data_IF_988232514840
#
_entry.id   IF_988232514840
#
_cell.length_a   1.000
_cell.length_b   1.000
_cell.length_c   1.000
_cell.angle_alpha   90.00
_cell.angle_beta   90.00
_cell.angle_gamma   90.00
#
_symmetry.space_group_name_H-M   'P 1'
#
loop_
_entity.id
_entity.type
_entity.pdbx_description
1 polymer ?
#
# COMPACT_ATOMS: atom_id res chain seq x y z
N UNK A 1 0.70 17.26 21.28
CA UNK A 1 0.48 16.04 22.46
C UNK A 1 0.63 14.53 22.36
N UNK A 2 2.06 14.18 22.94
CA UNK A 2 1.94 12.69 23.06
C UNK A 2 1.12 11.85 23.24
N UNK A 3 1.07 10.68 22.41
CA UNK A 3 0.05 9.75 22.35
C UNK A 3 0.66 8.11 22.99
N UNK A 4 -0.22 7.35 23.59
CA UNK A 4 0.03 5.84 23.94
C UNK A 4 -0.42 5.33 22.72
N UNK A 5 0.26 4.10 21.82
CA UNK A 5 0.09 3.69 20.99
C UNK A 5 0.35 2.02 21.59
N UNK A 6 -1.05 1.26 22.00
CA UNK A 6 -0.28 -0.01 22.41
C UNK A 6 -0.13 0.15 23.99
N UNK A 7 1.58 -0.22 24.55
CA UNK A 7 2.17 -0.03 25.53
C UNK A 7 3.40 1.09 25.47
N UNK A 8 3.67 1.75 23.69
CA UNK A 8 4.33 2.89 23.49
C UNK A 8 4.28 4.21 23.18
N UNK A 9 5.08 5.14 23.80
CA UNK A 9 4.70 6.53 24.11
C UNK A 9 5.38 6.72 22.82
N UNK A 10 4.39 7.70 21.75
CA UNK A 10 4.55 8.01 20.34
C UNK A 10 5.07 9.28 20.69
N UNK A 11 5.92 10.16 20.62
CA UNK A 11 6.09 11.56 20.40
C UNK A 11 5.36 12.15 19.25
N UNK A 12 5.14 13.40 19.08
CA UNK A 12 4.06 14.31 18.09
C UNK A 12 5.08 14.73 17.41
N UNK A 13 5.34 14.62 16.18
CA UNK A 13 6.41 15.12 14.94
C UNK A 13 5.71 16.22 14.47
N UNK A 14 4.64 16.16 13.35
CA UNK A 14 4.17 17.20 12.81
C UNK A 14 2.69 17.25 12.32
N UNK A 15 2.01 17.74 12.42
CA UNK A 15 0.64 17.53 11.05
C UNK A 15 1.37 17.63 9.42
N UNK A 16 0.97 16.74 8.94
CA UNK A 16 1.15 16.47 7.37
C UNK A 16 0.60 17.30 7.02
N UNK A 17 1.46 18.76 6.19
CA UNK A 17 0.56 19.37 5.35
C UNK A 17 1.25 19.60 3.94
N UNK A 18 0.62 18.78 2.76
CA UNK A 18 1.04 19.54 1.87
C UNK A 18 1.20 20.73 1.12
N UNK A 19 2.25 21.12 -0.09
CA UNK A 19 2.61 22.35 -0.64
C UNK A 19 1.22 22.85 -1.34
N UNK A 20 1.32 23.76 -0.98
CA UNK A 20 0.15 24.70 -1.73
C UNK A 20 0.60 25.78 -2.58
N UNK A 21 -0.27 26.17 -3.64
CA UNK A 21 -0.31 27.14 -4.41
C UNK A 21 -1.48 28.01 -4.45
N UNK A 22 -1.31 29.19 -4.30
CA UNK A 22 -2.47 30.38 -4.31
C UNK A 22 -3.53 29.79 -3.23
N UNK A 23 -3.19 29.27 -1.62
CA UNK A 23 -4.15 28.37 -1.05
C UNK A 23 -4.75 27.42 -1.36
N UNK A 24 -4.24 26.44 -2.49
CA UNK A 24 -4.98 25.30 -3.44
C UNK A 24 -3.76 24.48 -3.33
N UNK A 25 -4.07 22.98 -2.72
CA UNK A 25 -3.63 21.93 -2.69
C UNK A 25 -3.18 21.77 -4.37
N UNK A 26 -1.09 21.54 -4.52
CA UNK A 26 -0.84 21.18 -5.79
C UNK A 26 -0.63 19.36 -5.83
N UNK A 27 -1.44 19.01 -6.71
CA UNK A 27 -1.30 18.03 -7.23
C UNK A 27 0.54 17.53 -8.22
N UNK A 28 0.63 16.66 -7.86
CA UNK A 28 2.03 16.04 -9.05
C UNK A 28 1.63 14.54 -9.39
N UNK A 29 2.56 14.74 -10.69
CA UNK A 29 2.40 13.48 -11.62
C UNK A 29 3.49 12.99 -11.95
N UNK A 30 4.61 12.36 -10.97
CA UNK A 30 5.95 12.12 -10.97
C UNK A 30 6.39 11.46 -12.66
N UNK A 31 5.27 10.39 -12.25
CA UNK A 31 5.42 8.99 -13.39
C UNK A 31 5.76 10.12 -14.86
N UNK A 32 4.99 11.52 -15.42
CA UNK A 32 5.40 11.53 -16.48
C UNK A 32 7.16 12.36 -16.92
N UNK A 33 7.57 12.21 -15.61
CA UNK A 33 8.98 13.25 -15.68
C UNK A 33 9.76 11.97 -15.47
N UNK A 34 9.31 10.39 -15.36
CA UNK A 34 10.43 9.12 -15.92
C UNK A 34 10.80 9.03 -17.23
N UNK A 35 12.19 9.28 -17.19
CA UNK A 35 12.61 8.66 -18.79
C UNK A 35 12.75 6.82 -18.90
N UNK A 36 11.50 6.27 -19.18
CA UNK A 36 11.41 5.31 -19.61
C UNK A 36 11.93 4.40 -21.16
N UNK A 37 12.75 4.29 -21.02
CA UNK A 37 13.35 3.93 -22.11
C UNK A 37 13.14 2.33 -22.16
N UNK A 38 12.72 1.41 -21.06
CA UNK A 38 12.79 0.21 -20.93
C UNK A 38 11.36 -0.39 -21.18
N UNK A 39 10.11 1.01 -21.09
CA UNK A 39 8.61 0.40 -21.31
C UNK A 39 8.00 0.05 -19.99
N UNK A 40 8.61 0.28 -18.92
CA UNK A 40 7.96 -0.35 -17.95
C UNK A 40 6.96 0.27 -17.84
N UNK A 41 5.93 -0.32 -17.25
CA UNK A 41 4.33 -0.22 -16.87
C UNK A 41 4.15 0.15 -15.67
N UNK A 42 3.58 1.34 -15.44
CA UNK A 42 2.92 1.41 -13.80
C UNK A 42 2.33 0.36 -12.96
N UNK A 43 3.12 0.55 -11.97
CA UNK A 43 2.58 -0.23 -11.04
C UNK A 43 0.82 -0.38 -10.30
N UNK A 44 0.05 -0.62 -9.76
CA UNK A 44 -1.37 -0.29 -9.24
C UNK A 44 -1.35 1.13 -8.36
N UNK A 45 -0.22 1.25 -7.84
CA UNK A 45 0.05 3.41 -7.13
C UNK A 45 0.36 4.08 -8.00
N UNK A 46 1.03 3.48 -9.08
CA UNK A 46 1.79 4.84 -10.06
C UNK A 46 1.48 6.06 -10.46
N UNK A 47 -0.27 5.78 -10.59
CA UNK A 47 -0.53 6.86 -11.20
C UNK A 47 -0.84 7.54 -10.67
N UNK A 48 -0.37 8.31 -9.43
CA UNK A 48 -1.29 9.11 -8.49
C UNK A 48 -2.50 9.96 -8.70
N UNK A 49 -3.05 11.10 -8.49
CA UNK A 49 -2.24 12.43 -8.46
C UNK A 49 -1.84 11.97 -6.70
N UNK A 50 -0.18 12.52 -6.79
CA UNK A 50 0.85 12.78 -5.46
C UNK A 50 0.73 13.86 -4.65
N UNK A 51 0.91 14.19 -3.58
CA UNK A 51 1.81 15.31 -2.93
C UNK A 51 3.06 15.87 -2.70
N UNK A 52 3.68 16.79 -2.55
CA UNK A 52 4.44 17.00 -1.70
C UNK A 52 4.52 18.11 -0.47
N UNK A 53 5.58 17.10 0.83
CA UNK A 53 5.41 17.66 1.82
C UNK A 53 7.04 17.20 2.33
N UNK A 54 6.68 18.39 3.63
CA UNK A 54 8.34 18.16 4.53
C UNK A 54 7.84 17.58 5.87
N UNK A 55 8.55 16.72 6.75
CA UNK A 55 8.27 16.57 7.77
C UNK A 55 9.82 17.28 8.73
N UNK A 56 9.94 18.21 10.02
CA UNK A 56 11.06 18.36 10.94
C UNK A 56 11.81 17.32 10.94
N UNK A 57 13.16 17.76 10.92
CA UNK A 57 14.59 16.46 11.30
C UNK A 57 14.32 15.80 12.22
N UNK A 58 14.21 14.41 12.06
CA UNK A 58 14.39 13.39 13.16
C UNK A 58 15.14 12.31 12.47
N UNK A 59 16.51 12.64 13.20
CA UNK A 59 17.94 11.59 12.80
C UNK A 59 17.52 10.24 13.65
N UNK A 60 16.74 9.31 13.91
CA UNK A 60 16.35 8.50 14.81
C UNK A 60 15.78 7.29 13.99
N UNK A 61 15.96 6.12 14.66
CA UNK A 61 15.30 4.89 13.75
C UNK A 61 14.24 4.40 15.19
N UNK A 62 13.19 3.76 14.58
CA UNK A 62 11.67 3.61 14.98
C UNK A 62 11.08 3.56 14.50
N UNK A 63 10.01 3.66 14.99
CA UNK A 63 8.37 3.30 14.68
C UNK A 63 7.72 4.69 14.06
N UNK A 64 7.04 4.99 13.00
CA UNK A 64 5.47 5.90 12.88
C UNK A 64 4.93 5.18 13.06
N UNK A 65 3.73 6.01 13.43
CA UNK A 65 2.12 6.11 12.84
C UNK A 65 1.81 7.41 12.26
N UNK A 66 0.94 7.08 10.91
CA UNK A 66 0.01 8.27 10.81
C UNK A 66 -1.28 8.00 11.27
N UNK A 67 -2.17 9.09 11.80
CA UNK A 67 -3.42 9.10 12.51
C UNK A 67 -4.02 10.59 11.62
N UNK A 68 -5.60 10.02 11.56
CA UNK A 68 -6.34 10.53 10.54
C UNK A 68 -7.55 10.56 11.26
N UNK A 69 -8.39 11.71 11.54
CA UNK A 69 -9.46 11.52 12.13
C UNK A 69 -9.75 11.13 13.40
N UNK A 70 -8.30 11.01 14.17
CA UNK A 70 -7.89 10.59 15.47
C UNK A 70 -7.92 9.13 15.76
N UNK A 71 -7.88 8.53 14.66
CA UNK A 71 -7.54 6.92 14.40
C UNK A 71 -6.58 6.58 13.45
N UNK A 72 -5.44 5.69 13.96
CA UNK A 72 -4.26 5.24 13.65
C UNK A 72 -4.58 4.18 12.79
N UNK A 73 -4.18 4.98 11.04
CA UNK A 73 -4.50 4.30 9.79
C UNK A 73 -3.34 3.73 9.08
N UNK A 74 -2.23 3.75 9.61
CA UNK A 74 -1.06 3.32 9.33
C UNK A 74 0.29 3.63 10.16
N UNK A 75 1.09 2.08 10.42
CA UNK A 75 1.98 2.32 11.20
C UNK A 75 3.20 1.38 10.00
N UNK A 76 4.60 2.11 10.45
CA UNK A 76 5.96 1.57 9.65
C UNK A 76 6.83 1.83 10.48
N UNK A 77 7.96 1.28 9.96
CA UNK A 77 9.65 1.06 10.40
C UNK A 77 10.43 2.01 9.86
N UNK A 78 11.29 2.33 10.23
CA UNK A 78 12.31 2.98 9.43
C UNK A 78 13.93 3.16 10.36
N UNK A 79 14.59 3.54 9.46
CA UNK A 79 16.34 3.44 9.81
C UNK A 79 16.30 4.81 10.37
N UNK A 80 15.91 5.91 9.80
CA UNK A 80 15.74 6.94 9.59
C UNK A 80 14.65 7.60 9.41
N UNK A 81 13.59 8.30 10.01
CA UNK A 81 12.28 9.18 9.76
C UNK A 81 12.40 10.23 9.10
N UNK A 82 13.34 11.20 9.12
CA UNK A 82 13.49 12.25 8.14
C UNK A 82 13.70 11.75 6.58
N UNK A 83 14.62 10.75 6.34
CA UNK A 83 15.11 10.20 4.66
C UNK A 83 13.78 9.35 4.84
N UNK A 84 13.15 8.74 5.09
CA UNK A 84 11.96 7.88 5.24
C UNK A 84 10.48 8.55 4.46
N UNK A 85 10.65 9.95 5.23
CA UNK A 85 9.73 10.61 4.78
C UNK A 85 9.81 11.86 3.15
N UNK A 86 10.89 12.53 3.79
CA UNK A 86 11.29 13.42 2.83
C UNK A 86 12.59 13.04 1.54
N UNK A 87 12.65 11.88 1.32
CA UNK A 87 13.13 11.34 0.48
C UNK A 87 12.11 9.89 -0.12
N UNK A 88 10.93 9.58 0.75
CA UNK A 88 10.31 8.83 0.04
C UNK A 88 9.01 9.11 0.22
N UNK A 89 7.93 8.95 1.42
CA UNK A 89 6.36 9.72 1.73
C UNK A 89 6.39 10.78 1.05
N UNK A 90 6.91 11.64 1.41
CA UNK A 90 6.62 13.58 1.47
C UNK A 90 7.49 13.65 -0.67
N UNK A 91 8.05 13.00 -1.01
CA UNK A 91 8.40 13.12 -2.32
C UNK A 91 8.35 11.15 -3.26
N UNK A 92 7.58 11.56 -4.18
CA UNK A 92 7.49 10.47 -4.85
C UNK A 92 8.39 10.66 -6.12
N UNK A 93 9.82 9.93 -6.04
CA UNK A 93 10.78 9.92 -7.26
C UNK A 93 9.75 9.56 -8.61
N UNK A 94 9.81 9.90 -9.86
CA UNK A 94 9.26 9.27 -10.99
C UNK A 94 9.59 7.52 -11.13
N UNK A 95 10.60 7.06 -10.66
CA UNK A 95 11.14 5.90 -10.78
C UNK A 95 10.00 5.06 -9.92
N UNK A 96 9.70 5.40 -8.97
CA UNK A 96 8.71 4.62 -7.71
C UNK A 96 7.51 4.40 -8.46
N UNK A 97 6.90 5.02 -9.51
CA UNK A 97 5.71 4.94 -9.97
C UNK A 97 5.21 3.65 -10.90
N UNK A 98 6.50 2.87 -11.48
CA UNK A 98 6.44 1.88 -12.20
C UNK A 98 7.18 0.54 -11.65
N UNK A 99 6.67 -0.29 -12.44
CA UNK A 99 6.70 -1.77 -11.84
C UNK A 99 8.46 -2.05 -11.63
N UNK A 100 8.57 -2.36 -10.25
CA UNK A 100 9.82 -2.78 -9.56
C UNK A 100 10.23 -1.43 -8.63
N UNK A 101 9.32 -0.35 -8.18
CA UNK A 101 9.27 0.98 -7.40
C UNK A 101 9.35 0.39 -6.33
N UNK A 102 8.99 1.49 -5.60
CA UNK A 102 8.24 1.60 -4.10
C UNK A 102 6.90 1.98 -4.08
N UNK A 103 6.43 1.24 -4.11
CA UNK A 103 4.86 0.75 -4.35
C UNK A 103 4.38 1.21 -2.73
N UNK A 104 4.72 1.46 -1.78
CA UNK A 104 4.27 1.28 -0.50
C UNK A 104 4.42 3.07 -0.45
N UNK A 105 5.52 3.99 -0.87
CA UNK A 105 5.83 5.48 -0.71
C UNK A 105 4.46 6.07 -1.79
N UNK A 106 3.83 5.28 -2.97
CA UNK A 106 3.16 5.73 -3.76
C UNK A 106 1.79 5.82 -2.97
N UNK A 107 1.62 4.37 -2.93
CA UNK A 107 -0.03 4.58 -2.03
C UNK A 107 0.38 5.54 -0.49
N UNK A 108 0.84 5.44 0.26
CA UNK A 108 0.98 5.98 1.46
C UNK A 108 0.93 7.70 0.99
N UNK A 109 1.47 8.32 0.17
CA UNK A 109 2.00 9.69 -0.52
C UNK A 109 0.03 9.83 -1.08
N UNK A 110 -0.26 9.07 -2.38
CA UNK A 110 -1.71 9.12 -2.64
C UNK A 110 -2.45 9.18 -1.15
N UNK A 111 -3.03 8.34 -0.67
CA UNK A 111 -4.19 8.07 0.55
C UNK A 111 -3.32 9.81 1.41
N UNK A 112 -2.05 10.15 1.74
CA UNK A 112 -2.14 11.39 2.18
C UNK A 112 -2.80 12.95 1.54
N UNK A 113 -2.77 12.88 0.24
CA UNK A 113 -3.26 13.33 -0.91
C UNK A 113 -4.83 13.79 -0.66
N UNK A 114 -5.14 12.89 -0.50
CA UNK A 114 -6.92 12.35 -0.07
C UNK A 114 -7.03 12.95 0.37
N UNK A 115 -6.44 12.54 1.79
CA UNK A 115 -7.29 12.59 3.05
C UNK A 115 -7.16 14.49 3.36
N UNK A 116 -5.64 14.91 2.58
CA UNK A 116 -5.74 16.34 2.66
C UNK A 116 -6.83 17.61 1.61
N UNK A 117 -6.91 16.81 0.74
CA UNK A 117 -7.90 17.50 -0.12
C UNK A 117 -9.34 17.81 0.05
N UNK A 118 -9.65 16.87 1.24
CA UNK A 118 -11.11 17.21 2.16
C UNK A 118 -10.64 17.76 3.57
N UNK A 119 -9.60 18.50 3.25
CA UNK A 119 -9.45 19.31 4.43
C UNK A 119 -9.52 18.10 5.95
N UNK A 120 -8.99 17.38 5.75
CA UNK A 120 -8.96 16.11 7.12
C UNK A 120 -7.50 16.23 7.83
N UNK A 121 -7.34 16.55 8.97
CA UNK A 121 -6.30 16.73 9.74
C UNK A 121 -5.26 15.36 9.70
N UNK A 122 -3.95 14.87 9.12
CA UNK A 122 -3.52 14.05 9.00
C UNK A 122 -2.31 14.56 9.85
N UNK A 123 -1.78 13.74 11.13
CA UNK A 123 -1.14 13.62 12.23
C UNK A 123 0.42 12.63 12.22
N UNK A 124 1.44 12.90 12.02
CA UNK A 124 2.74 11.97 12.33
C UNK A 124 3.07 12.00 13.70
N UNK A 125 3.15 10.37 14.45
CA UNK A 125 3.97 10.71 15.59
C UNK A 125 5.15 9.80 15.26
N UNK A 126 5.90 9.27 16.13
CA UNK A 126 7.41 8.68 16.45
C UNK A 126 7.68 8.19 17.50
N UNK A 127 8.35 6.66 17.50
CA UNK A 127 8.73 5.92 18.67
C UNK A 127 10.06 5.59 18.50
N UNK A 128 10.83 6.70 18.92
CA UNK A 128 12.33 5.90 18.78
C UNK A 128 12.80 4.13 19.49
N UNK A 129 13.14 3.46 18.70
CA UNK A 129 13.43 2.28 19.41
C UNK A 129 14.08 1.41 18.52
N UNK A 130 15.20 0.74 19.10
CA UNK A 130 16.18 0.03 18.07
C UNK A 130 14.93 -1.53 18.12
N UNK A 131 14.15 -1.49 18.37
CA UNK A 131 13.19 -2.97 18.50
C UNK A 131 12.25 -2.62 17.51
N UNK A 132 12.75 -2.26 16.13
CA UNK A 132 11.30 -1.31 15.07
C UNK A 132 10.38 -2.32 14.97
N UNK A 133 10.98 -3.25 14.38
CA UNK A 133 9.91 -4.69 13.30
C UNK A 133 9.20 -5.14 14.37
N UNK A 134 9.98 -5.60 15.99
CA UNK A 134 8.81 -6.15 16.70
C UNK A 134 7.65 -5.13 17.30
N UNK A 135 8.00 -3.88 17.50
CA UNK A 135 6.93 -3.05 17.75
C UNK A 135 5.67 -2.39 16.25
N UNK A 136 6.35 -2.13 15.39
CA UNK A 136 5.88 -2.20 13.95
C UNK A 136 4.71 -3.69 13.75
N UNK A 137 5.18 -4.73 14.19
CA UNK A 137 4.62 -5.96 13.77
C UNK A 137 3.54 -6.01 14.87
N UNK A 138 3.47 -6.01 15.87
CA UNK A 138 2.88 -5.56 17.56
C UNK A 138 1.55 -4.93 17.26
N UNK A 139 2.13 -3.66 16.78
CA UNK A 139 1.11 -2.58 16.53
C UNK A 139 -0.13 -2.91 15.24
N UNK A 140 0.91 -3.32 13.81
CA UNK A 140 0.04 -4.21 12.85
C UNK A 140 -1.25 -4.91 13.00
N UNK A 141 -0.38 -6.24 13.91
CA UNK A 141 -1.53 -7.03 14.43
C UNK A 141 -2.29 -6.63 15.50
N UNK A 142 -2.49 -6.15 16.49
CA UNK A 142 -2.83 -5.29 17.19
C UNK A 142 -4.06 -3.90 16.76
N UNK A 143 -3.78 -3.17 15.71
CA UNK A 143 -4.83 -2.27 15.71
C UNK A 143 -5.02 -2.65 13.85
N UNK A 144 -4.77 -3.31 13.26
CA UNK A 144 -4.73 -3.85 11.41
C UNK A 144 -5.17 -2.32 11.17
N UNK A 145 -4.26 -1.28 11.43
CA UNK A 145 -4.27 -0.70 10.41
C UNK A 145 -5.21 0.04 8.77
N UNK A 146 -6.00 0.61 8.53
CA UNK A 146 -6.37 0.41 7.31
C UNK A 146 -5.47 0.62 5.77
N UNK A 147 -4.42 1.04 5.91
CA UNK A 147 -3.44 1.70 5.33
C UNK A 147 -2.44 0.75 5.35
N UNK A 148 -2.26 -0.51 6.30
CA UNK A 148 -1.09 -1.57 6.24
C UNK A 148 -1.81 -2.55 5.34
N UNK A 149 -0.99 -2.97 4.24
CA UNK A 149 -1.24 -4.40 3.66
C UNK A 149 -0.42 -5.14 4.31
N UNK A 150 0.78 -5.10 4.51
CA UNK A 150 1.80 -6.26 5.29
C UNK A 150 1.55 -6.04 6.97
N UNK A 151 1.84 -7.67 8.00
CA UNK A 151 2.18 -7.80 8.67
C UNK A 151 3.50 -7.38 9.63
N UNK A 152 4.12 -6.51 8.80
CA UNK A 152 5.03 -5.83 9.29
C UNK A 152 6.47 -6.93 9.05
N UNK A 153 7.83 -6.29 9.40
CA UNK A 153 8.74 -7.05 8.74
C UNK A 153 8.97 -8.26 10.01
N UNK A 154 10.05 -9.08 9.30
CA UNK A 154 10.51 -10.04 10.80
C UNK A 154 12.05 -9.99 11.15
N UNK A 155 12.12 -9.89 12.14
CA UNK A 155 13.77 -9.85 12.29
C UNK A 155 14.13 -11.18 11.73
N UNK A 156 15.14 -11.06 11.12
CA UNK A 156 16.62 -12.55 11.03
C UNK A 156 17.62 -11.93 12.42
N UNK A 157 17.23 -12.32 13.44
CA UNK A 157 18.29 -12.30 14.12
C UNK A 157 17.79 -13.01 15.00
N UNK A 158 17.81 -14.79 15.03
CA UNK A 158 18.37 -15.71 16.00
C UNK A 158 20.20 -15.82 16.05
N UNK A 159 20.44 -15.19 17.03
CA UNK A 159 22.12 -15.69 17.27
C UNK A 159 22.18 -16.97 16.98
N UNK A 160 23.31 -17.20 16.29
CA UNK A 160 24.14 -18.66 15.54
C UNK A 160 25.21 -18.79 17.01
N UNK A 161 24.96 -19.06 17.99
CA UNK A 161 26.03 -19.88 18.55
C UNK A 161 27.42 -20.09 18.37
N UNK A 162 28.54 -19.54 17.99
CA UNK A 162 29.53 -20.00 17.51
C UNK A 162 30.19 -21.19 18.43
N UNK A 163 30.00 -22.65 17.49
CA UNK A 163 30.81 -23.36 17.68
C UNK A 163 31.86 -23.82 16.63
N UNK A 164 32.75 -23.75 16.43
CA UNK A 164 33.65 -24.28 15.33
C UNK A 164 34.19 -25.64 14.49
N UNK A 165 34.37 -25.77 13.79
CA UNK A 165 35.42 -26.09 13.15
C UNK A 165 36.10 -25.58 11.34
N UNK A 166 37.02 -25.77 11.22
CA UNK A 166 37.35 -25.25 9.85
C UNK A 166 37.31 -26.59 8.42
N UNK A 167 37.41 -26.61 7.14
CA UNK A 167 38.08 -26.66 6.48
C UNK A 167 37.40 -26.58 4.66
N UNK A 168 37.93 -25.91 4.56
CA UNK A 168 38.47 -25.60 2.72
C UNK A 168 37.25 -25.76 1.56
N UNK A 169 37.31 -25.14 0.08
CA UNK A 169 36.06 -24.96 -0.40
C UNK A 169 35.96 -25.76 -1.62
N UNK A 170 34.43 -25.24 -2.03
CA UNK A 170 34.11 -26.15 -3.47
C UNK A 170 33.10 -25.13 -3.88
N UNK A 171 33.24 -24.48 -5.45
CA UNK A 171 32.24 -23.62 -6.57
C UNK A 171 31.07 -23.96 -6.37
N UNK A 172 30.75 -22.86 -6.89
CA UNK A 172 29.80 -22.24 -6.68
C UNK A 172 27.90 -22.86 -7.21
N UNK A 173 27.08 -23.64 -6.56
CA UNK A 173 25.62 -23.93 -6.83
C UNK A 173 24.80 -22.62 -6.48
N UNK A 174 24.49 -21.72 -7.49
CA UNK A 174 23.17 -21.05 -8.06
C UNK A 174 22.34 -21.47 -7.49
N UNK A 175 21.56 -20.91 -5.94
CA UNK A 175 19.98 -21.50 -5.39
C UNK A 175 19.33 -20.17 -5.82
N UNK A 176 18.45 -20.58 -6.20
CA UNK A 176 17.19 -19.56 -7.11
C UNK A 176 16.80 -18.94 -5.46
N UNK A 177 16.44 -17.68 -6.10
CA UNK A 177 15.28 -16.61 -4.81
C UNK A 177 14.05 -17.34 -5.03
N UNK A 178 13.74 -17.35 -3.29
CA UNK A 178 12.22 -17.67 -3.26
C UNK A 178 11.41 -16.35 -3.59
N UNK A 179 10.73 -16.58 -4.53
CA UNK A 179 9.63 -16.25 -4.85
C UNK A 179 8.17 -16.25 -3.65
N UNK A 180 7.67 -15.17 -3.55
CA UNK A 180 6.86 -14.72 -2.34
C UNK A 180 5.79 -15.65 -3.25
N UNK A 181 4.82 -16.22 -2.24
CA UNK A 181 3.21 -17.01 -2.95
C UNK A 181 2.45 -15.07 -2.74
N UNK A 182 2.00 -15.22 -3.99
CA UNK A 182 0.72 -14.28 -4.19
C UNK A 182 -0.79 -14.45 -3.15
N UNK A 183 -1.14 -13.71 -2.73
CA UNK A 183 -2.45 -14.20 -1.68
C UNK A 183 -3.62 -14.35 -2.66
N UNK A 184 -4.45 -15.26 -2.35
CA UNK A 184 -5.65 -15.37 -3.46
C UNK A 184 -6.68 -13.99 -3.65
N UNK A 185 -6.63 -12.65 -2.81
CA UNK A 185 -6.58 -11.30 -2.87
C UNK A 185 -5.89 -10.47 -3.83
N UNK A 186 -4.40 -11.06 -4.22
CA UNK A 186 -3.68 -10.15 -4.84
C UNK A 186 -4.22 -10.86 -6.25
N UNK A 187 -4.31 -11.81 -6.23
CA UNK A 187 -4.66 -12.39 -7.55
C UNK A 187 -6.09 -12.34 -8.51
N UNK A 188 -6.60 -12.15 -7.54
CA UNK A 188 -8.32 -11.96 -7.70
C UNK A 188 -8.42 -10.41 -8.09
N UNK A 189 -7.23 -9.41 -6.91
CA UNK A 189 -7.76 -8.02 -7.57
C UNK A 189 -6.47 -7.78 -8.98
N UNK A 190 -5.23 -8.33 -9.17
CA UNK A 190 -4.76 -8.64 -10.63
C UNK A 190 -5.82 -9.06 -11.71
N UNK A 191 -6.33 -9.97 -11.80
CA UNK A 191 -7.47 -10.31 -12.40
C UNK A 191 -8.10 -9.31 -12.72
N UNK A 192 -8.71 -8.69 -12.09
CA UNK A 192 -10.15 -8.05 -11.97
C UNK A 192 -9.54 -6.84 -12.97
N UNK A 193 -8.84 -6.07 -12.61
CA UNK A 193 -7.63 -5.20 -13.40
C UNK A 193 -7.25 -5.17 -14.63
N UNK A 194 -6.83 -6.41 -15.27
CA UNK A 194 -6.47 -6.89 -15.96
C UNK A 194 -7.54 -7.23 -17.30
N UNK A 195 -9.07 -7.57 -16.78
CA UNK A 195 -10.16 -7.52 -17.62
C UNK A 195 -10.43 -6.22 -17.76
N UNK A 196 -11.08 -5.32 -16.78
CA UNK A 196 -11.56 -4.17 -17.04
C UNK A 196 -9.95 -3.04 -17.59
N UNK A 197 -9.10 -3.62 -18.14
CA UNK A 197 -8.09 -3.01 -18.61
C UNK A 197 -7.76 -3.80 -20.12
N UNK A 198 -8.59 -4.69 -20.35
CA UNK A 198 -8.41 -5.24 -21.66
C UNK A 198 -10.09 -4.84 -22.10
N UNK A 199 -10.97 -4.87 -21.32
CA UNK A 199 -12.26 -4.07 -22.08
C UNK A 199 -12.30 -2.59 -22.43
N UNK A 200 -11.29 -1.77 -21.57
CA UNK A 200 -11.33 -0.69 -22.03
C UNK A 200 -12.55 0.11 -21.19
N UNK A 201 -13.43 -0.60 -20.29
CA UNK A 201 -14.35 -0.45 -19.40
C UNK A 201 -14.37 -0.73 -17.97
N UNK A 202 -14.25 0.40 -16.72
CA UNK A 202 -14.16 -0.44 -15.37
C UNK A 202 -15.64 -0.68 -15.12
N UNK A 203 -15.70 -2.18 -15.69
CA UNK A 203 -16.94 -3.03 -15.43
C UNK A 203 -16.20 -4.64 -15.28
N UNK A 204 -16.97 -5.69 -15.19
CA UNK A 204 -16.08 -7.16 -15.03
C UNK A 204 -17.19 -7.63 -14.34
N UNK A 205 -17.07 -9.16 -14.85
CA UNK A 205 -18.14 -10.04 -14.49
C UNK A 205 -17.07 -11.07 -13.37
N UNK A 206 -17.71 -11.91 -12.39
CA UNK A 206 -17.23 -13.02 -11.96
C UNK A 206 -16.50 -14.12 -12.34
N UNK A 207 -17.14 -14.61 -13.84
CA UNK A 207 -16.63 -15.30 -14.37
C UNK A 207 -15.36 -15.05 -15.59
N UNK A 208 -15.67 -13.79 -15.60
CA UNK A 208 -14.34 -12.95 -16.73
C UNK A 208 -13.30 -13.27 -15.60
N UNK A 209 -13.46 -12.83 -14.63
CA UNK A 209 -11.86 -13.17 -13.25
C UNK A 209 -11.78 -14.22 -13.28
N UNK A 210 -12.44 -15.45 -12.70
CA UNK A 210 -12.84 -16.60 -12.88
C UNK A 210 -11.89 -17.29 -14.22
N UNK A 211 -12.35 -17.15 -14.86
CA UNK A 211 -11.88 -17.66 -16.74
C UNK A 211 -10.20 -17.33 -16.97
N UNK A 212 -10.06 -16.16 -16.25
CA UNK A 212 -8.72 -14.86 -16.57
C UNK A 212 -7.72 -15.83 -15.37
N UNK A 213 -8.40 -16.41 -14.23
CA UNK A 213 -7.33 -16.50 -13.41
C UNK A 213 -7.10 -18.54 -14.05
N UNK A 214 -7.87 -19.26 -13.99
CA UNK A 214 -7.70 -20.27 -14.43
C UNK A 214 -7.44 -20.43 -16.01
N UNK A 215 -6.95 -19.90 -16.91
CA UNK A 215 -6.16 -19.65 -18.04
C UNK A 215 -4.89 -19.49 -17.20
N UNK A 216 -4.42 -18.79 -16.16
CA UNK A 216 -3.15 -18.66 -15.53
C UNK A 216 -2.85 -19.75 -14.89
N UNK A 217 -3.46 -20.77 -14.85
CA UNK A 217 -3.19 -21.53 -13.97
C UNK A 217 -3.23 -21.25 -12.82
N UNK A 218 -3.77 -20.38 -12.22
CA UNK A 218 -4.36 -20.54 -10.73
C UNK A 218 -4.46 -21.63 -9.52
N UNK A 219 -3.91 -21.92 -8.49
CA UNK A 219 -4.05 -22.76 -7.54
C UNK A 219 -5.52 -22.81 -6.33
N UNK A 220 -6.39 -21.66 -6.99
CA UNK A 220 -7.47 -21.38 -6.08
C UNK A 220 -8.46 -21.95 -6.66
N UNK A 221 -9.62 -22.18 -5.61
CA UNK A 221 -10.44 -23.20 -6.45
C UNK A 221 -11.72 -21.60 -6.69
N UNK A 222 -12.18 -21.96 -8.03
CA UNK A 222 -13.37 -21.64 -8.10
C UNK A 222 -14.43 -20.66 -7.49
N UNK A 223 -15.08 -21.25 -6.34
CA UNK A 223 -15.71 -20.71 -5.06
C UNK A 223 -14.75 -19.62 -4.39
N UNK A 224 -13.31 -20.48 -4.20
CA UNK A 224 -12.68 -19.41 -3.64
C UNK A 224 -12.69 -17.82 -4.54
N UNK A 225 -12.20 -18.06 -5.49
CA UNK A 225 -12.06 -16.93 -6.30
C UNK A 225 -13.55 -16.07 -6.17
N UNK A 226 -15.10 -16.74 -6.58
CA UNK A 226 -16.15 -16.19 -6.07
C UNK A 226 -16.72 -15.32 -4.85
N UNK A 227 -16.15 -16.07 -3.96
CA UNK A 227 -16.21 -15.83 -2.72
C UNK A 227 -15.39 -14.45 -2.11
N UNK A 228 -14.24 -14.62 -2.44
CA UNK A 228 -13.58 -12.86 -2.90
C UNK A 228 -13.66 -11.74 -3.57
N UNK A 229 -14.64 -12.14 -4.44
CA UNK A 229 -15.31 -11.15 -5.29
C UNK A 229 -16.44 -10.95 -4.66
N UNK A 230 -18.08 -11.84 -4.45
CA UNK A 230 -18.98 -11.54 -4.50
C UNK A 230 -19.09 -10.77 -2.72
N UNK A 231 -17.86 -11.31 -1.73
CA UNK A 231 -18.26 -10.82 -0.52
C UNK A 231 -17.28 -10.28 0.23
N UNK A 232 -15.84 -10.94 0.23
CA UNK A 232 -14.90 -10.24 1.56
C UNK A 232 -14.27 -9.16 0.51
N UNK A 233 -14.09 -8.67 -0.83
CA UNK A 233 -13.35 -7.74 -1.23
C UNK A 233 -14.77 -6.68 -2.40
N UNK A 234 -16.23 -6.67 -1.84
CA UNK A 234 -17.09 -5.81 -2.41
C UNK A 234 -18.08 -4.93 -1.27
N UNK A 235 -17.52 -3.52 -1.62
CA UNK A 235 -17.98 -2.55 -0.71
C UNK A 235 -19.28 -2.84 -0.01
N UNK A 236 -20.34 -3.12 -0.84
CA UNK A 236 -21.66 -3.25 -0.81
C UNK A 236 -21.95 -4.43 -0.46
N UNK A 237 -21.68 -5.32 -0.21
CA UNK A 237 -21.61 -7.52 -0.02
C UNK A 237 -22.57 -7.14 1.35
N UNK A 238 -23.42 -7.70 2.19
CA UNK A 238 -23.86 -8.21 3.38
C UNK A 238 -23.09 -8.41 4.15
N UNK A 239 -23.02 -7.71 4.97
CA UNK A 239 -21.81 -7.57 6.32
C UNK A 239 -21.97 -8.90 6.88
N UNK A 240 -21.51 -10.27 6.78
CA UNK A 240 -21.25 -11.87 7.15
C UNK A 240 -19.58 -12.02 7.86
N UNK A 241 -19.06 -11.14 7.15
CA UNK A 241 -17.68 -11.30 7.51
C UNK A 241 -16.85 -10.69 8.36
N UNK A 242 -15.89 -11.06 9.04
CA UNK A 242 -15.25 -10.12 10.05
C UNK A 242 -14.03 -8.97 9.34
N UNK A 243 -13.85 -9.36 7.96
CA UNK A 243 -13.18 -8.72 6.91
C UNK A 243 -13.10 -8.19 5.29
N UNK A 244 -14.06 -7.42 5.25
CA UNK A 244 -13.93 -6.77 4.17
C UNK A 244 -12.85 -5.78 3.65
N UNK A 245 -12.93 -6.01 2.07
CA UNK A 245 -11.76 -5.02 1.80
C UNK A 245 -12.51 -4.26 0.27
N UNK A 246 -12.40 -2.81 0.25
CA UNK A 246 -13.18 -2.22 -0.32
C UNK A 246 -12.66 -1.80 -2.31
N UNK A 247 -11.87 -3.41 -2.98
CA UNK A 247 -11.37 -3.26 -3.86
C UNK A 247 -12.50 -3.30 -5.26
N UNK A 248 -13.89 -3.54 -4.79
CA UNK A 248 -14.67 -3.58 -5.60
C UNK A 248 -16.12 -3.41 -5.04
N UNK A 249 -17.09 -3.02 -6.04
CA UNK A 249 -18.27 -2.62 -6.08
C UNK A 249 -19.45 -3.26 -7.19
N UNK A 250 -20.43 -3.77 -6.51
CA UNK A 250 -21.16 -4.53 -7.53
C UNK A 250 -22.30 -3.25 -7.92
N UNK A 251 -22.18 -3.41 -9.38
CA UNK A 251 -23.15 -2.40 -9.84
C UNK A 251 -24.44 -2.92 -10.25
N UNK A 252 -24.17 -4.07 -10.57
CA UNK A 252 -25.47 -5.22 -11.70
C UNK A 252 -25.80 -6.14 -10.86
N UNK A 253 -26.41 -7.32 -11.26
CA UNK A 253 -26.72 -8.30 -10.71
C UNK A 253 -25.27 -9.57 -11.78
N UNK A 254 -24.24 -9.22 -10.79
CA UNK A 254 -22.99 -10.25 -10.75
C UNK A 254 -22.19 -9.82 -12.02
N UNK A 255 -22.36 -8.21 -11.60
CA UNK A 255 -21.42 -7.58 -12.46
C UNK A 255 -21.17 -6.23 -11.71
N UNK A 256 -19.50 -6.32 -11.52
CA UNK A 256 -18.96 -5.36 -10.52
C UNK A 256 -17.90 -4.32 -10.87
N UNK A 257 -17.59 -3.07 -10.46
CA UNK A 257 -16.45 -2.02 -10.84
C UNK A 257 -15.19 -2.10 -9.96
N UNK A 258 -14.11 -2.42 -9.82
CA UNK A 258 -12.92 -1.73 -9.26
C UNK A 258 -13.82 -0.47 -8.53
N UNK A 259 -13.53 -0.56 -6.97
CA UNK A 259 -13.95 0.58 -6.36
C UNK A 259 -12.83 1.39 -5.78
N UNK A 260 -12.55 2.52 -7.02
CA UNK A 260 -11.69 3.23 -6.13
C UNK A 260 -12.57 4.39 -5.68
N UNK A 261 -11.92 5.01 -4.90
CA UNK A 261 -12.91 6.53 -3.89
C UNK A 261 -12.55 7.41 -4.97
N UNK A 262 -11.87 7.81 -5.81
CA UNK A 262 -11.91 8.91 -6.58
C UNK A 262 -12.00 8.76 -8.16
N UNK A 263 -13.49 7.97 -8.75
CA UNK A 263 -13.57 8.46 -10.08
C UNK A 263 -15.15 8.53 -10.54
N UNK A 264 -15.63 9.02 -9.88
CA UNK A 264 -17.18 9.44 -9.95
C UNK A 264 -16.77 11.04 -10.28
N UNK A 265 -15.85 11.97 -10.23
CA UNK A 265 -15.80 13.53 -10.62
C UNK A 265 -15.40 13.78 -11.88
N UNK A 266 -14.61 12.76 -12.47
CA UNK A 266 -13.99 12.98 -14.17
C UNK A 266 -15.24 12.35 -14.75
N UNK A 267 -16.24 11.56 -14.50
CA UNK A 267 -16.86 11.54 -15.57
C UNK A 267 -18.11 12.40 -15.91
N UNK A 268 -18.86 12.95 -14.56
CA UNK A 268 -19.59 14.26 -14.66
C UNK A 268 -19.08 15.33 -15.45
N UNK A 269 -18.23 15.28 -16.18
CA UNK A 269 -17.61 16.63 -17.01
C UNK A 269 -17.33 16.52 -18.20
N UNK A 270 -18.06 15.18 -18.66
CA UNK A 270 -18.24 15.21 -20.07
C UNK A 270 -19.28 15.32 -20.88
N UNK A 271 -20.73 15.72 -19.87
CA UNK A 271 -21.85 16.57 -20.74
C UNK A 271 -21.91 17.84 -20.29
N UNK A 272 -21.01 18.48 -20.96
CA UNK A 272 -21.32 20.00 -21.20
C UNK A 272 -20.93 20.38 -22.82
#
# INVERSE_FOLDING_TARGET
>A
MNIYVGNHLFEYVCDIVPDQVDGKMKAFLPQHEYDNHEGLVLHQYGMGPFCHFTIPKVNAEGVYVIQVSDQIVYVGECENLSNRFNMGNGYISPRNCYVGGQATNCRLNHHIYEMALVNIQIKLYFHDTHARFEVERELIEKLNPAWNIARGKYSTSVETVKVGRSITPKSPVVRSGSRRKSSCRDEVLLAAQSVVKRRGVNRFTVQEVVDFMVERKTPYQESTIRTHIVSKCCVNAPRHHVTTFNDFQRVDHGVYKLHWDEMESALSKREI
#
